data_IF_805423335126
#
_entry.id   IF_805423335126
#
_cell.length_a   1.000
_cell.length_b   1.000
_cell.length_c   1.000
_cell.angle_alpha   90.00
_cell.angle_beta   90.00
_cell.angle_gamma   90.00
#
_symmetry.space_group_name_H-M   'P 1'
#
loop_
_entity.id
_entity.type
_entity.pdbx_description
1 polymer ?
#
# COMPACT_ATOMS: atom_id res chain seq x y z
N UNK A 1 -5.24 8.71 -5.27
CA UNK A 1 -4.90 7.03 -6.53
C UNK A 1 -6.40 7.32 -7.36
N UNK A 2 -6.58 6.44 -8.22
CA UNK A 2 -7.55 6.49 -8.89
C UNK A 2 -8.11 5.22 -9.73
N UNK A 3 -7.16 4.46 -9.60
CA UNK A 3 -6.83 2.90 -10.33
C UNK A 3 -6.07 2.41 -9.68
N UNK A 4 -5.72 0.98 -9.83
CA UNK A 4 -4.28 -0.08 -10.04
C UNK A 4 -4.70 -1.48 -9.50
N UNK A 5 -4.04 -2.27 -9.45
CA UNK A 5 -3.96 -3.49 -8.48
C UNK A 5 -3.17 -3.64 -7.48
N UNK A 6 -3.57 -4.43 -6.50
CA UNK A 6 -2.30 -4.79 -5.58
C UNK A 6 -2.77 -6.16 -5.48
N UNK A 7 -1.51 -7.15 -5.30
CA UNK A 7 -1.35 -8.45 -4.54
C UNK A 7 -0.28 -8.82 -4.08
N UNK A 8 -0.52 -9.51 -2.68
CA UNK A 8 0.17 -9.64 -1.49
C UNK A 8 -0.73 -11.34 -1.47
N UNK A 9 0.68 -12.30 -1.90
CA UNK A 9 0.78 -13.86 -1.52
C UNK A 9 -0.64 -14.18 -2.78
N UNK A 10 -1.91 -14.61 -2.21
CA UNK A 10 -2.69 -14.92 -2.45
C UNK A 10 -3.82 -14.16 -2.92
N UNK A 11 -3.72 -12.94 -2.31
CA UNK A 11 -4.82 -11.70 -1.97
C UNK A 11 -4.74 -10.55 -2.94
N UNK A 12 -5.35 -10.89 -3.89
CA UNK A 12 -5.68 -9.78 -4.96
C UNK A 12 -7.34 -9.21 -5.28
N UNK A 13 -6.81 -7.71 -5.38
CA UNK A 13 -7.57 -6.59 -5.32
C UNK A 13 -7.21 -5.83 -6.46
N UNK A 14 -8.43 -5.09 -7.30
CA UNK A 14 -7.93 -4.12 -7.85
C UNK A 14 -8.48 -3.09 -7.34
N UNK A 15 -7.93 -1.72 -7.02
CA UNK A 15 -7.96 -0.60 -6.83
C UNK A 15 -8.94 0.36 -7.34
N UNK A 16 -10.81 0.06 -7.10
CA UNK A 16 -11.53 0.73 -7.43
C UNK A 16 -12.06 2.02 -6.66
N UNK A 17 -11.46 2.10 -5.53
CA UNK A 17 -11.46 3.29 -4.67
C UNK A 17 -10.38 4.31 -4.69
N UNK A 18 -10.72 5.86 -4.27
CA UNK A 18 -9.46 6.74 -4.28
C UNK A 18 -8.68 6.13 -2.51
N UNK A 19 -7.04 5.91 -2.53
CA UNK A 19 -6.83 5.94 -1.32
C UNK A 19 -5.80 7.35 -1.24
N UNK A 20 -6.12 8.46 -0.24
CA UNK A 20 -5.64 9.51 -0.32
C UNK A 20 -4.49 9.87 0.63
N UNK A 21 -3.60 10.04 0.09
CA UNK A 21 -2.35 10.82 1.21
C UNK A 21 -1.73 11.28 0.34
N UNK A 22 -1.78 12.64 2.27
CA UNK A 22 -1.29 14.34 1.94
C UNK A 22 0.36 14.22 2.77
N UNK A 23 1.17 14.60 1.91
CA UNK A 23 2.36 14.85 2.51
C UNK A 23 2.77 16.35 2.57
N UNK A 24 3.99 17.05 3.13
CA UNK A 24 4.11 18.12 2.96
C UNK A 24 6.03 17.92 3.36
N UNK A 25 6.53 18.63 2.28
CA UNK A 25 8.22 19.11 2.71
C UNK A 25 8.45 20.32 3.14
N UNK A 26 9.13 20.46 4.19
CA UNK A 26 9.14 21.70 5.27
C UNK A 26 10.63 21.52 5.15
N UNK A 27 11.28 22.40 4.79
CA UNK A 27 13.24 23.08 5.16
C UNK A 27 12.87 23.90 6.65
N UNK A 28 13.67 23.19 7.73
CA UNK A 28 14.02 24.11 8.77
C UNK A 28 15.10 24.90 8.65
N UNK A 29 14.55 26.45 8.26
CA UNK A 29 15.96 27.65 7.92
C UNK A 29 16.79 27.78 8.63
N UNK A 30 17.16 27.10 9.54
CA UNK A 30 18.11 27.43 10.18
C UNK A 30 18.99 25.92 10.46
N UNK A 31 19.02 24.82 10.06
CA UNK A 31 19.48 23.97 9.73
C UNK A 31 19.98 23.14 8.37
N UNK A 32 18.90 24.06 7.44
CA UNK A 32 18.52 23.28 5.77
C UNK A 32 18.06 21.94 6.21
N UNK A 33 17.62 21.57 6.49
CA UNK A 33 16.99 20.33 6.83
C UNK A 33 15.66 20.21 6.08
N UNK A 34 15.50 18.94 5.23
CA UNK A 34 14.33 18.80 4.74
C UNK A 34 13.51 17.78 5.83
N UNK A 35 12.45 18.03 6.39
CA UNK A 35 11.54 16.96 7.17
C UNK A 35 10.47 16.96 6.00
N UNK A 36 9.42 15.33 5.93
CA UNK A 36 8.80 15.23 5.74
C UNK A 36 7.34 15.09 6.59
N UNK A 37 6.59 15.64 6.70
CA UNK A 37 5.19 15.93 7.33
C UNK A 37 4.52 15.18 6.72
N UNK A 38 3.66 14.05 6.88
CA UNK A 38 3.08 13.08 6.18
C UNK A 38 1.59 12.85 7.40
N UNK A 39 0.37 12.92 6.70
CA UNK A 39 -0.92 13.34 6.76
C UNK A 39 -1.46 12.11 6.53
N UNK A 40 -2.36 11.64 7.68
CA UNK A 40 -3.20 10.38 7.61
C UNK A 40 -3.14 9.72 6.36
N UNK A 41 -3.39 8.13 6.34
CA UNK A 41 -3.86 7.26 5.06
C UNK A 41 -5.14 7.10 4.58
N UNK A 42 -5.51 7.55 4.21
CA UNK A 42 -7.36 7.47 4.10
C UNK A 42 -7.68 6.68 2.73
N UNK A 43 -8.23 5.45 3.27
CA UNK A 43 -8.87 3.99 2.61
C UNK A 43 -9.94 3.83 3.21
N UNK A 44 -10.56 3.27 1.64
CA UNK A 44 -11.90 2.61 2.23
C UNK A 44 -11.33 0.77 2.66
N UNK A 45 -12.40 0.45 3.21
CA UNK A 45 -12.16 -1.05 3.56
C UNK A 45 -12.56 -2.13 2.16
N UNK A 46 -11.68 -2.93 1.77
CA UNK A 46 -11.92 -3.52 0.92
C UNK A 46 -12.44 -5.01 0.77
N UNK A 47 -13.40 -5.39 0.40
CA UNK A 47 -14.38 -6.60 0.64
C UNK A 47 -13.49 -7.62 0.12
N UNK A 48 -13.14 -8.96 1.50
CA UNK A 48 -12.80 -10.02 0.43
C UNK A 48 -13.52 -11.09 0.80
N UNK A 49 -13.91 -12.32 -0.04
CA UNK A 49 -14.35 -13.63 0.49
C UNK A 49 -13.54 -14.09 1.71
N UNK A 50 -14.31 -14.43 2.66
CA UNK A 50 -13.89 -15.48 3.95
C UNK A 50 -12.75 -16.24 3.48
N UNK A 51 -13.27 -16.98 2.34
CA UNK A 51 -12.24 -17.85 1.99
C UNK A 51 -10.83 -17.90 1.70
N UNK A 52 -10.82 -16.73 1.32
CA UNK A 52 -9.59 -15.81 0.86
C UNK A 52 -8.47 -15.58 2.03
N UNK A 53 -9.06 -16.12 3.14
CA UNK A 53 -8.27 -16.42 4.24
C UNK A 53 -8.58 -17.64 4.81
N UNK A 54 -9.28 -18.14 4.54
CA UNK A 54 -9.29 -19.75 4.90
C UNK A 54 -10.39 -20.04 6.00
N UNK A 55 -11.41 -18.99 5.88
CA UNK A 55 -12.48 -19.11 6.76
C UNK A 55 -13.46 -19.99 6.27
N UNK A 56 -14.52 -20.39 6.56
CA UNK A 56 -16.05 -20.87 6.08
C UNK A 56 -16.69 -19.55 5.16
N UNK A 57 -17.29 -20.20 4.07
CA UNK A 57 -17.84 -19.24 3.17
C UNK A 57 -19.12 -18.56 3.63
N UNK A 58 -19.31 -17.58 2.90
CA UNK A 58 -20.79 -17.11 3.59
C UNK A 58 -20.44 -15.58 4.33
N UNK A 59 -19.01 -15.15 4.62
CA UNK A 59 -18.99 -14.19 5.58
C UNK A 59 -18.10 -13.19 4.66
N UNK A 60 -17.96 -11.88 4.96
CA UNK A 60 -17.16 -10.87 4.49
C UNK A 60 -15.97 -10.62 5.17
N UNK A 61 -14.77 -10.50 4.88
CA UNK A 61 -13.47 -9.91 5.21
C UNK A 61 -13.49 -8.92 4.77
N UNK A 62 -12.82 -7.81 5.67
CA UNK A 62 -12.40 -6.45 5.29
C UNK A 62 -11.11 -6.18 5.40
N UNK A 63 -10.51 -6.04 4.15
CA UNK A 63 -8.75 -5.48 4.19
C UNK A 63 -8.91 -4.23 4.35
N UNK A 64 -7.47 -3.51 5.08
CA UNK A 64 -7.51 -1.71 5.33
C UNK A 64 -6.31 -2.03 5.50
N UNK A 65 -5.79 -0.85 4.04
CA UNK A 65 -3.97 -0.51 4.42
C UNK A 65 -4.03 0.43 5.68
N UNK A 66 -2.62 0.60 6.42
CA UNK A 66 -2.52 1.17 7.28
C UNK A 66 -0.87 1.55 7.08
N UNK A 67 -0.64 2.95 7.08
CA UNK A 67 0.56 3.56 7.15
C UNK A 67 1.16 3.00 8.21
N UNK A 68 2.45 2.14 8.23
CA UNK A 68 3.50 1.82 9.01
C UNK A 68 4.89 1.98 8.92
N UNK A 69 5.03 3.82 8.34
CA UNK A 69 6.57 3.90 8.37
C UNK A 69 7.09 3.61 7.32
N UNK A 70 8.61 4.97 6.78
CA UNK A 70 9.59 4.12 5.87
C UNK A 70 8.70 4.91 4.77
N UNK A 71 7.88 6.03 4.81
CA UNK A 71 7.15 6.92 3.49
C UNK A 71 9.10 7.59 3.00
N UNK A 72 9.29 7.46 2.08
CA UNK A 72 10.53 8.29 1.23
C UNK A 72 10.15 8.88 0.19
N UNK A 73 10.34 10.03 -0.34
CA UNK A 73 10.66 10.89 -1.96
C UNK A 73 11.56 10.99 -2.63
N UNK A 74 12.58 9.51 -3.55
CA UNK A 74 13.51 9.83 -4.48
C UNK A 74 13.08 9.97 -6.18
N UNK A 75 12.10 11.35 -6.37
CA UNK A 75 11.76 11.62 -7.39
C UNK A 75 12.35 11.35 -9.13
N UNK A 76 12.01 10.03 -9.50
CA UNK A 76 10.49 9.90 -9.20
C UNK A 76 10.00 8.80 -8.24
N UNK A 77 11.15 7.93 -7.69
CA UNK A 77 10.63 7.13 -6.81
C UNK A 77 10.29 7.54 -5.97
N UNK A 78 9.03 6.35 -5.25
CA UNK A 78 9.16 6.14 -3.78
C UNK A 78 9.12 5.06 -2.95
N UNK A 79 9.16 5.73 -1.48
CA UNK A 79 8.82 3.88 -0.56
C UNK A 79 8.16 4.49 0.35
N UNK A 80 7.60 3.44 0.64
CA UNK A 80 6.11 3.32 1.96
C UNK A 80 6.44 2.11 2.44
N UNK A 81 6.67 2.10 3.81
CA UNK A 81 5.33 0.94 4.79
C UNK A 81 4.60 0.55 4.81
N UNK A 82 3.57 -0.28 4.33
CA UNK A 82 2.18 -0.52 4.60
C UNK A 82 2.01 -1.67 5.38
N UNK A 83 0.86 -1.74 6.77
CA UNK A 83 0.34 -2.60 7.37
C UNK A 83 -1.19 -3.09 6.69
N UNK A 84 -1.61 -4.51 6.54
CA UNK A 84 -2.94 -4.59 6.44
C UNK A 84 -3.82 -4.90 7.22
N UNK A 85 -4.74 -3.99 7.68
CA UNK A 85 -6.16 -4.43 8.91
C UNK A 85 -6.82 -5.25 7.98
N UNK A 86 -7.18 -6.89 8.84
CA UNK A 86 -8.09 -7.80 8.09
C UNK A 86 -9.16 -7.59 9.50
N UNK A 87 -10.21 -7.11 9.16
CA UNK A 87 -11.05 -7.20 9.79
C UNK A 87 -12.85 -8.13 9.52
N UNK A 88 -13.78 -8.15 10.53
CA UNK A 88 -15.10 -8.83 9.86
C UNK A 88 -14.78 -10.60 9.94
N UNK A 89 -16.08 -11.13 9.62
CA UNK A 89 -16.19 -12.71 9.82
C UNK A 89 -15.79 -13.47 11.04
N UNK A 90 -15.82 -12.44 12.08
CA UNK A 90 -15.57 -13.36 13.38
C UNK A 90 -14.23 -13.04 14.04
N UNK A 91 -13.39 -12.15 13.18
CA UNK A 91 -12.01 -12.24 13.21
C UNK A 91 -11.65 -10.88 14.56
N UNK A 92 -10.71 -11.82 15.42
CA UNK A 92 -10.28 -10.61 16.39
C UNK A 92 -9.77 -9.32 15.41
N UNK A 93 -10.03 -8.21 16.70
CA UNK A 93 -9.54 -6.87 16.37
C UNK A 93 -8.16 -6.45 15.70
N UNK A 94 -7.24 -7.65 15.65
CA UNK A 94 -5.80 -7.43 16.10
C UNK A 94 -5.23 -8.12 14.85
N UNK A 95 -5.66 -8.76 13.86
CA UNK A 95 -5.55 -9.49 12.83
C UNK A 95 -4.90 -8.78 11.56
N UNK A 96 -3.49 -8.76 11.19
CA UNK A 96 -2.96 -7.59 10.38
C UNK A 96 -1.67 -8.24 9.58
N UNK A 97 -1.48 -8.10 8.25
CA UNK A 97 -0.30 -9.00 7.77
C UNK A 97 0.64 -7.12 7.74
N UNK A 98 1.85 -8.38 8.44
CA UNK A 98 2.98 -7.07 8.40
C UNK A 98 2.25 -6.25 9.97
N UNK A 99 3.40 -5.21 10.65
CA UNK A 99 3.15 -4.40 11.79
C UNK A 99 3.77 -3.54 11.08
N UNK A 100 4.06 -2.49 12.10
CA UNK A 100 4.69 -1.41 12.65
C UNK A 100 6.34 -1.32 12.38
N UNK A 101 6.91 -2.27 12.67
CA UNK A 101 7.93 -3.18 13.42
C UNK A 101 8.75 -3.93 11.87
N UNK A 102 7.59 -4.78 11.27
CA UNK A 102 8.13 -5.71 10.02
C UNK A 102 6.79 -5.16 9.21
N UNK A 103 7.06 -4.06 8.26
CA UNK A 103 6.15 -3.47 7.40
C UNK A 103 5.93 -4.06 6.09
N UNK A 104 5.09 -4.23 5.43
CA UNK A 104 5.35 -4.68 3.77
C UNK A 104 6.11 -3.43 3.18
N UNK A 105 7.07 -3.37 2.53
CA UNK A 105 7.89 -2.48 2.63
C UNK A 105 7.87 -2.36 0.82
N UNK A 106 7.38 -1.25 0.46
CA UNK A 106 6.86 -0.86 -1.12
C UNK A 106 7.85 -0.02 -1.81
N UNK A 107 8.66 -0.24 -2.27
CA UNK A 107 9.56 0.51 -3.08
C UNK A 107 9.31 1.01 -4.40
N UNK A 108 8.29 1.76 -5.22
CA UNK A 108 7.80 2.55 -5.79
C UNK A 108 8.09 3.02 -7.15
N UNK A 109 8.33 2.49 -8.14
CA UNK A 109 9.28 3.34 -9.56
C UNK A 109 7.95 3.46 -10.64
N UNK A 110 8.56 4.55 -11.42
CA UNK A 110 8.11 4.94 -12.69
C UNK A 110 8.53 4.17 -14.17
N UNK A 111 10.01 3.86 -13.65
CA UNK A 111 10.31 2.91 -14.50
C UNK A 111 10.36 0.87 -14.43
N UNK A 112 11.09 0.63 -15.22
CA UNK A 112 11.26 -0.53 -15.24
C UNK A 112 12.20 -1.56 -13.85
N UNK A 113 10.85 -2.67 -13.18
CA UNK A 113 11.29 -2.65 -11.70
C UNK A 113 12.57 -4.71 -12.35
N UNK A 114 13.22 -5.18 -11.22
CA UNK A 114 14.02 -6.10 -11.60
C UNK A 114 13.49 -6.78 -10.09
N UNK A 115 12.85 -8.05 -10.20
CA UNK A 115 12.02 -8.76 -9.41
C UNK A 115 12.58 -9.88 -9.71
N UNK A 116 12.43 -10.80 -8.05
CA UNK A 116 13.22 -11.96 -8.70
C UNK A 116 12.19 -13.22 -9.22
N UNK A 117 12.34 -14.21 -9.38
CA UNK A 117 11.57 -14.99 -10.15
C UNK A 117 11.02 -15.78 -8.97
N UNK A 118 9.52 -15.52 -9.47
CA UNK A 118 8.99 -15.87 -10.48
C UNK A 118 8.27 -14.48 -11.24
N UNK A 119 8.21 -13.92 -10.61
CA UNK A 119 7.93 -12.28 -11.48
C UNK A 119 8.62 -12.08 -12.00
N UNK A 120 8.18 -11.07 -13.40
CA UNK A 120 8.59 -10.79 -14.92
C UNK A 120 8.66 -9.15 -14.26
N UNK A 121 9.92 -8.55 -15.29
CA UNK A 121 10.27 -6.65 -14.72
C UNK A 121 8.60 -6.41 -15.41
N UNK A 122 7.95 -5.48 -14.71
CA UNK A 122 7.39 -4.30 -15.11
C UNK A 122 7.94 -3.11 -15.25
N UNK A 123 6.70 -2.47 -16.03
CA UNK A 123 6.95 -0.95 -16.14
C UNK A 123 5.90 0.25 -15.87
N UNK A 124 6.08 1.47 -15.16
CA UNK A 124 5.19 2.17 -14.77
C UNK A 124 5.49 3.18 -16.05
N UNK A 125 4.60 3.93 -15.62
CA UNK A 125 4.57 5.43 -16.86
C UNK A 125 4.89 6.38 -15.77
N UNK A 126 5.74 7.57 -16.27
CA UNK A 126 6.50 8.58 -15.87
C UNK A 126 5.16 9.77 -15.46
N UNK A 127 5.58 10.33 -15.16
CA UNK A 127 4.63 11.53 -14.47
C UNK A 127 4.39 12.67 -15.74
N UNK A 128 3.06 12.59 -16.37
CA UNK A 128 2.71 13.82 -17.54
C UNK A 128 1.75 14.43 -16.71
N UNK A 129 1.62 16.01 -17.49
CA UNK A 129 0.62 17.05 -16.95
C UNK A 129 -0.40 16.53 -16.97
N UNK A 130 -1.80 16.33 -16.37
CA UNK A 130 -2.81 15.82 -16.25
C UNK A 130 -3.50 17.39 -16.33
N UNK A 131 -3.40 18.26 -15.73
CA UNK A 131 -4.04 19.22 -15.46
C UNK A 131 -3.76 20.36 -13.97
N UNK A 132 -4.90 21.14 -13.81
CA UNK A 132 -4.53 22.08 -13.01
C UNK A 132 -5.91 22.10 -11.98
N UNK A 133 -5.59 22.52 -10.50
CA UNK A 133 -7.12 21.91 -9.97
C UNK A 133 -6.68 23.58 -8.90
N UNK A 134 -7.56 24.54 -8.62
CA UNK A 134 -6.85 25.45 -8.39
C UNK A 134 -5.65 26.53 -8.50
N UNK A 135 -5.11 26.67 -7.93
CA UNK A 135 -3.47 26.70 -8.13
C UNK A 135 -2.49 25.49 -8.31
N UNK A 136 -3.02 24.34 -8.15
CA UNK A 136 -2.31 23.28 -7.75
C UNK A 136 -1.89 22.62 -9.38
N UNK A 137 -0.87 22.71 -9.89
CA UNK A 137 -0.72 21.18 -10.68
C UNK A 137 -0.85 20.47 -10.83
N UNK A 138 -1.59 19.54 -11.44
CA UNK A 138 -2.15 17.59 -11.26
C UNK A 138 -1.03 17.43 -12.31
N UNK A 139 -0.54 16.06 -11.58
CA UNK A 139 0.70 15.18 -12.48
C UNK A 139 -0.51 14.30 -12.70
N UNK A 140 -0.01 13.23 -13.32
CA UNK A 140 -0.80 11.70 -13.29
C UNK A 140 0.75 10.86 -13.78
N UNK A 141 0.78 9.35 -12.88
CA UNK A 141 1.64 8.65 -13.13
C UNK A 141 1.19 7.35 -12.86
N UNK A 142 2.33 6.15 -13.41
CA UNK A 142 1.88 4.76 -12.91
C UNK A 142 3.24 4.35 -12.55
N UNK A 143 3.02 4.13 -11.01
CA UNK A 143 3.72 3.29 -9.82
C UNK A 143 3.87 2.00 -9.63
N UNK A 144 5.00 0.87 -9.77
CA UNK A 144 5.03 -0.56 -9.91
C UNK A 144 5.67 -0.68 -8.80
N UNK A 145 5.34 -2.17 -8.24
CA UNK A 145 6.88 -2.71 -7.63
C UNK A 145 6.04 -3.49 -7.62
N UNK A 146 6.77 -5.14 -8.11
CA UNK A 146 6.76 -6.38 -7.79
C UNK A 146 7.84 -7.27 -7.15
N UNK A 147 8.82 -6.78 -6.68
CA UNK A 147 10.00 -7.67 -6.19
C UNK A 147 10.24 -6.92 -4.52
N UNK A 148 8.79 -6.95 -4.32
CA UNK A 148 8.69 -6.92 -2.03
C UNK A 148 8.36 -8.30 -1.89
N UNK A 149 8.81 -8.44 -0.37
CA UNK A 149 8.26 -9.36 0.35
C UNK A 149 7.16 -8.80 0.73
N UNK A 150 5.69 -9.72 1.57
CA UNK A 150 5.26 -9.87 2.17
C UNK A 150 5.12 -10.83 3.95
N UNK A 151 4.92 -9.58 4.50
CA UNK A 151 5.06 -10.73 6.21
C UNK A 151 4.23 -11.41 6.71
N UNK A 152 4.00 -12.55 7.15
CA UNK A 152 3.11 -13.27 7.80
C UNK A 152 1.89 -12.48 8.92
N UNK A 153 0.70 -12.81 8.13
CA UNK A 153 -0.30 -12.65 9.18
C UNK A 153 -0.24 -12.81 10.71
N UNK A 154 -0.62 -11.91 11.46
CA UNK A 154 -0.67 -12.26 12.99
C UNK A 154 -1.78 -11.59 13.40
N UNK A 155 -2.03 -12.02 14.58
CA UNK A 155 -3.43 -11.43 15.61
C UNK A 155 -4.12 -11.87 15.16
N UNK A 156 -4.72 -12.74 14.38
CA UNK A 156 -6.00 -13.14 13.70
C UNK A 156 -6.29 -14.28 14.58
N UNK A 157 -7.58 -13.70 14.85
CA UNK A 157 -8.12 -14.63 16.67
C UNK A 157 -10.17 -15.35 15.96
N UNK A 158 -10.42 -15.89 15.97
CA UNK A 158 -11.86 -16.65 15.69
C UNK A 158 -12.12 -17.41 17.05
N UNK A 159 -13.28 -16.89 17.80
CA UNK A 159 -13.37 -16.96 18.90
C UNK A 159 -12.33 -17.98 20.28
N UNK A 160 -11.97 -16.63 19.98
CA UNK A 160 -10.50 -16.57 21.16
C UNK A 160 -9.41 -17.91 20.34
N UNK A 161 -9.20 -18.70 19.87
CA UNK A 161 -8.23 -19.56 19.00
C UNK A 161 -7.40 -18.60 18.18
N UNK A 162 -6.32 -18.38 18.27
CA UNK A 162 -5.36 -18.11 17.21
C UNK A 162 -5.36 -19.14 15.85
N UNK A 163 -5.91 -18.73 15.11
CA UNK A 163 -5.67 -18.62 13.57
C UNK A 163 -4.74 -18.30 12.61
N UNK A 164 -3.92 -17.98 12.91
CA UNK A 164 -2.37 -17.07 12.13
C UNK A 164 -2.03 -18.14 11.05
N UNK A 165 -1.86 -19.30 11.43
CA UNK A 165 -1.43 -20.36 10.66
C UNK A 165 -2.49 -21.10 9.50
N UNK A 166 -3.50 -20.45 9.79
CA UNK A 166 -4.72 -20.86 9.07
C UNK A 166 -4.81 -19.67 7.41
N UNK A 167 -4.69 -18.51 8.38
CA UNK A 167 -5.09 -17.03 7.73
C UNK A 167 -3.73 -17.24 6.65
N UNK A 168 -2.62 -17.36 6.81
CA UNK A 168 -0.96 -17.79 6.46
C UNK A 168 -1.32 -18.51 5.14
N UNK A 169 -1.40 -19.73 5.80
CA UNK A 169 -1.83 -21.00 4.58
C UNK A 169 -2.78 -20.62 3.28
N UNK A 170 -3.87 -20.36 3.74
CA UNK A 170 -5.02 -19.56 2.75
C UNK A 170 -4.03 -18.34 2.01
N UNK A 171 -4.34 -17.10 2.42
CA UNK A 171 -3.28 -15.96 1.88
C UNK A 171 -2.02 -16.12 1.58
N UNK A 172 -1.06 -17.61 1.66
CA UNK A 172 -0.02 -17.79 0.90
C UNK A 172 0.72 -16.42 1.06
N UNK A 173 0.96 -16.72 2.80
CA UNK A 173 2.12 -15.82 3.34
C UNK A 173 2.72 -16.80 4.49
N UNK A 174 4.21 -16.13 5.00
CA UNK A 174 4.62 -15.15 4.30
C UNK A 174 5.24 -15.52 2.76
N UNK A 175 4.80 -14.15 1.81
CA UNK A 175 4.87 -14.26 0.83
C UNK A 175 6.93 -13.26 0.49
N UNK A 176 7.06 -14.62 -0.43
CA UNK A 176 8.48 -14.03 -0.73
C UNK A 176 8.31 -12.88 -1.82
N UNK A 177 9.64 -12.17 -1.98
CA UNK A 177 10.58 -11.06 -3.10
C UNK A 177 9.62 -11.76 -4.01
N UNK A 178 9.54 -11.35 -5.09
CA UNK A 178 9.18 -11.44 -6.82
C UNK A 178 7.96 -12.79 -6.91
N UNK A 179 6.67 -12.64 -5.53
CA UNK A 179 5.58 -13.26 -5.94
C UNK A 179 4.17 -12.36 -5.33
N UNK A 180 4.81 -10.77 -5.23
CA UNK A 180 4.01 -9.71 -4.92
C UNK A 180 3.89 -8.88 -6.26
N UNK A 181 2.67 -7.92 -6.05
CA UNK A 181 2.84 -6.88 -7.46
C UNK A 181 1.57 -5.95 -6.94
N UNK A 182 2.04 -5.13 -7.11
CA UNK A 182 1.78 -3.73 -6.97
C UNK A 182 1.79 -2.46 -8.28
N UNK A 183 0.38 -2.08 -8.59
CA UNK A 183 0.49 -1.10 -9.79
C UNK A 183 -0.44 -0.33 -9.25
N UNK A 184 -0.17 1.08 -9.28
CA UNK A 184 -0.75 2.27 -8.72
C UNK A 184 -1.45 3.29 -9.85
N UNK A 185 -2.26 3.32 -10.13
CA UNK A 185 -2.33 4.56 -11.00
C UNK A 185 -2.82 6.05 -9.92
N UNK A 186 -2.20 7.09 -9.87
CA UNK A 186 -2.51 7.75 -9.44
C UNK A 186 -2.63 9.20 -10.11
N UNK A 187 -2.82 10.24 -9.45
CA UNK A 187 -2.36 11.92 -9.81
C UNK A 187 -2.11 12.39 -8.46
N UNK A 188 -0.92 13.70 -8.50
CA UNK A 188 -0.35 13.87 -7.40
C UNK A 188 -0.38 15.49 -7.78
N UNK A 189 -1.58 16.58 -6.73
CA UNK A 189 -1.72 17.79 -6.95
C UNK A 189 -0.31 18.67 -6.26
N UNK A 190 0.37 19.25 -6.55
CA UNK A 190 1.50 20.15 -6.78
C UNK A 190 1.07 21.40 -6.15
N UNK A 191 0.86 21.67 -4.75
CA UNK A 191 0.81 22.88 -4.26
C UNK A 191 2.20 24.07 -4.11
N UNK A 192 2.79 24.62 -4.98
CA UNK A 192 4.15 25.72 -4.14
C UNK A 192 3.41 26.30 -2.79
N UNK A 193 4.84 26.28 -2.29
CA UNK A 193 4.66 27.24 -1.00
C UNK A 193 4.32 28.31 -1.26
N UNK A 194 4.48 29.51 -2.34
CA UNK A 194 4.01 30.47 -2.63
C UNK A 194 2.16 30.58 -3.37
N UNK A 195 1.94 29.50 -3.29
CA UNK A 195 0.56 29.04 -3.43
C UNK A 195 -0.88 28.98 -2.35
N UNK A 196 0.10 28.63 -1.34
CA UNK A 196 -0.28 28.71 -0.09
C UNK A 196 -0.94 29.54 0.23
N UNK A 197 -2.24 29.82 1.17
CA UNK A 197 -3.26 31.38 1.26
C UNK A 197 -2.32 31.46 2.24
#
# INVERSE_FOLDING_TARGET
>A
MVGGRIQIGRLSHEITDPIKFTYAQVTELTTGERQLLVGPLHTKKVALPSEAIGLPPGRTVFAAPEYAGGFTINYPDMTIGLKIRLSGAGLGGSCVIGSDEDPIPLSMTTGTTNPPPPNTPITGVPFTRAGTVGKATVMSATHVDNAFPAPAARGCEQSGTNIDDLVNSAAGLPSPAGTNTVVLDHYIALLGINNLP
#
